data_IF_766600487423
#
_entry.id   IF_766600487423
#
_cell.length_a   1.000
_cell.length_b   1.000
_cell.length_c   1.000
_cell.angle_alpha   90.00
_cell.angle_beta   90.00
_cell.angle_gamma   90.00
#
_symmetry.space_group_name_H-M   'P 1'
#
loop_
_entity.id
_entity.type
_entity.pdbx_description
1 polymer ?
#
# COMPACT_ATOMS: atom_id res chain seq x y z
N UNK A 1 -5.49 16.60 -12.19
CA UNK A 1 -4.67 16.48 -10.79
C UNK A 1 -3.73 14.78 -10.92
N UNK A 2 -2.95 14.69 -10.60
CA UNK A 2 -2.02 14.16 -10.59
C UNK A 2 -2.11 12.88 -9.27
N UNK A 3 -2.95 12.19 -9.07
CA UNK A 3 -2.89 10.96 -8.08
C UNK A 3 -1.42 10.50 -7.73
N UNK A 4 -0.79 10.98 -6.55
CA UNK A 4 0.75 10.39 -6.70
C UNK A 4 0.04 9.59 -4.81
N UNK A 5 0.26 8.10 -5.07
CA UNK A 5 0.24 7.31 -4.31
C UNK A 5 1.55 7.49 -3.34
N UNK A 6 1.17 8.22 -2.51
CA UNK A 6 2.26 8.55 -1.13
C UNK A 6 2.27 6.79 -0.53
N UNK A 7 2.72 6.23 -0.80
CA UNK A 7 3.18 4.54 0.27
C UNK A 7 4.23 5.23 1.71
N UNK A 8 3.71 5.65 2.46
CA UNK A 8 4.18 6.18 3.42
C UNK A 8 5.52 5.42 4.19
N UNK A 9 6.39 6.44 4.37
CA UNK A 9 7.54 5.86 5.20
C UNK A 9 7.22 5.52 6.38
N UNK A 10 6.56 4.79 6.97
CA UNK A 10 6.44 4.33 8.49
C UNK A 10 7.93 3.03 9.05
N UNK A 11 8.60 3.94 9.62
CA UNK A 11 10.06 2.54 9.50
C UNK A 11 11.24 3.61 9.66
N UNK A 12 11.32 4.76 9.97
CA UNK A 12 13.11 5.20 9.32
C UNK A 12 13.70 6.49 10.61
N UNK A 13 12.48 6.73 11.46
CA UNK A 13 13.05 6.96 12.90
C UNK A 13 13.68 6.44 13.64
N UNK A 14 12.96 5.23 13.66
CA UNK A 14 13.25 4.39 14.95
C UNK A 14 14.44 3.62 14.85
N UNK A 15 15.49 3.36 13.79
CA UNK A 15 16.18 2.39 13.35
C UNK A 15 17.84 3.36 13.20
N UNK A 16 17.71 4.49 13.26
CA UNK A 16 18.87 5.87 13.29
C UNK A 16 18.81 5.60 14.90
N UNK A 17 18.19 5.51 15.63
CA UNK A 17 18.66 5.62 17.30
C UNK A 17 19.14 4.22 17.81
N UNK A 18 19.54 3.57 17.59
CA UNK A 18 20.07 2.40 17.42
C UNK A 18 21.48 2.28 17.41
N UNK A 19 21.71 2.72 16.47
CA UNK A 19 23.05 3.03 15.53
C UNK A 19 24.19 3.71 15.93
N UNK A 20 23.44 4.51 17.43
CA UNK A 20 24.71 4.97 18.18
C UNK A 20 25.22 4.29 19.24
N UNK A 21 24.81 3.36 19.48
CA UNK A 21 25.34 2.35 20.69
C UNK A 21 26.04 1.26 20.43
N UNK A 22 26.23 0.89 19.34
CA UNK A 22 27.08 -0.50 18.54
C UNK A 22 28.32 -0.60 18.34
N UNK A 23 29.31 1.10 18.52
CA UNK A 23 30.32 0.93 18.51
C UNK A 23 31.23 0.47 19.72
N UNK A 24 31.37 -0.98 20.04
CA UNK A 24 31.88 -1.43 21.40
C UNK A 24 31.68 -2.63 20.97
N UNK A 25 31.29 -3.90 20.21
CA UNK A 25 31.63 -5.49 20.44
C UNK A 25 32.21 -5.76 19.44
N UNK A 26 33.21 -6.47 18.74
CA UNK A 26 33.77 -7.61 17.68
C UNK A 26 32.89 -8.39 17.67
N UNK A 27 31.91 -8.40 16.45
CA UNK A 27 30.94 -9.23 16.20
C UNK A 27 31.58 -9.88 14.93
N UNK A 28 31.91 -10.97 15.09
CA UNK A 28 32.28 -12.13 13.64
C UNK A 28 30.96 -11.86 12.69
N UNK A 29 32.01 -12.09 11.52
CA UNK A 29 31.11 -11.82 10.52
C UNK A 29 29.55 -13.10 10.10
N UNK A 30 28.39 -13.05 10.90
CA UNK A 30 27.19 -13.08 10.16
C UNK A 30 26.82 -12.83 9.09
N UNK A 31 26.47 -13.04 8.43
CA UNK A 31 25.58 -13.00 6.93
C UNK A 31 24.70 -12.25 7.38
N UNK A 32 23.99 -11.18 7.34
CA UNK A 32 22.94 -10.38 7.47
C UNK A 32 22.37 -10.81 6.59
N UNK A 33 21.07 -11.97 6.73
CA UNK A 33 20.47 -11.75 5.43
C UNK A 33 19.51 -11.01 5.58
N UNK A 34 19.68 -9.74 3.93
CA UNK A 34 19.23 -8.70 3.73
C UNK A 34 17.40 -8.87 4.18
N UNK A 35 16.64 -8.14 4.92
CA UNK A 35 15.58 -8.44 5.22
C UNK A 35 14.20 -8.43 4.18
N UNK A 36 13.75 -9.58 3.80
CA UNK A 36 12.82 -9.90 2.46
C UNK A 36 12.08 -9.03 1.78
N UNK A 37 12.07 -7.69 1.19
CA UNK A 37 11.52 -6.69 0.71
C UNK A 37 10.22 -7.06 0.62
N UNK A 38 9.35 -6.86 0.75
CA UNK A 38 7.67 -7.05 0.55
C UNK A 38 7.53 -6.27 -0.84
N UNK A 39 6.74 -6.90 -1.42
CA UNK A 39 6.62 -6.94 -2.98
C UNK A 39 4.88 -7.18 -3.17
N UNK A 40 4.24 -6.23 -3.55
CA UNK A 40 2.91 -5.73 -3.76
C UNK A 40 2.70 -6.19 -5.55
N UNK A 41 1.84 -6.71 -6.19
CA UNK A 41 2.02 -7.09 -7.05
C UNK A 41 0.56 -7.32 -7.93
N UNK A 42 0.47 -6.15 -8.58
CA UNK A 42 -0.99 -6.64 -9.88
C UNK A 42 -0.99 -6.82 -11.14
N UNK A 43 -1.33 -7.81 -11.16
CA UNK A 43 -1.55 -9.02 -12.58
C UNK A 43 -3.00 -9.04 -13.33
N UNK A 44 -3.01 -8.17 -14.51
CA UNK A 44 -4.07 -8.70 -15.28
C UNK A 44 -5.69 -7.51 -15.32
N UNK A 45 -5.27 -6.76 -14.13
CA UNK A 45 -6.44 -6.01 -13.36
C UNK A 45 -7.38 -5.75 -14.00
N UNK A 46 -8.89 -6.23 -13.82
CA UNK A 46 -9.89 -5.51 -15.20
C UNK A 46 -10.48 -5.51 -14.09
N UNK A 47 -11.72 -4.45 -14.81
CA UNK A 47 -12.93 -3.64 -13.84
C UNK A 47 -13.85 -3.24 -14.63
N UNK A 48 -15.04 -3.31 -14.36
CA UNK A 48 -16.64 -3.47 -15.27
C UNK A 48 -17.73 -2.89 -14.26
N UNK A 49 -17.92 -1.96 -15.05
CA UNK A 49 -19.20 -0.79 -14.43
C UNK A 49 -19.93 -1.53 -15.20
N UNK A 50 -21.04 -1.89 -15.15
CA UNK A 50 -21.95 -2.29 -16.32
C UNK A 50 -21.85 -2.28 -17.61
N UNK A 51 -22.07 -2.37 -18.87
CA UNK A 51 -21.03 -2.37 -20.07
C UNK A 51 -19.93 -1.52 -20.38
N UNK A 52 -19.66 -0.81 -19.14
CA UNK A 52 -18.09 -0.20 -19.30
C UNK A 52 -17.16 -0.69 -18.84
N UNK A 53 -15.92 -1.23 -19.57
CA UNK A 53 -14.91 -1.67 -19.01
C UNK A 53 -13.91 0.08 -18.56
N UNK A 54 -13.53 -0.15 -17.22
CA UNK A 54 -12.94 0.82 -16.96
C UNK A 54 -11.06 0.68 -16.77
N UNK A 55 -11.10 -0.20 -16.47
CA UNK A 55 -9.37 -0.88 -15.77
C UNK A 55 -9.77 -2.05 -16.86
N UNK A 56 -8.79 -2.55 -17.54
CA UNK A 56 -8.36 -3.44 -18.88
C UNK A 56 -7.10 -3.94 -18.95
N UNK A 57 -6.60 -4.90 -18.20
CA UNK A 57 -5.70 -5.84 -18.27
C UNK A 57 -4.16 -4.81 -17.90
N UNK A 58 -4.14 -4.26 -16.41
CA UNK A 58 -3.57 -3.39 -15.67
C UNK A 58 -2.41 -4.21 -14.72
N UNK A 59 -0.98 -3.79 -14.95
CA UNK A 59 -0.32 -4.59 -14.48
C UNK A 59 0.82 -3.94 -13.68
N UNK A 60 0.95 -3.75 -12.94
CA UNK A 60 2.15 -3.00 -11.96
C UNK A 60 2.63 -3.79 -10.58
N UNK A 61 3.94 -3.41 -10.36
CA UNK A 61 4.39 -3.58 -8.87
C UNK A 61 4.89 -2.69 -8.33
N UNK A 62 4.89 -3.06 -7.12
CA UNK A 62 5.29 -2.12 -5.89
C UNK A 62 6.27 -2.65 -4.37
N UNK A 63 7.67 -2.22 -4.68
CA UNK A 63 8.49 -3.05 -3.81
C UNK A 63 8.69 -2.20 -2.54
N UNK A 64 8.61 -3.00 -1.53
CA UNK A 64 8.84 -2.03 -0.25
C UNK A 64 9.64 -0.54 0.06
N UNK A 65 9.62 0.59 -0.21
CA UNK A 65 10.65 1.22 0.23
C UNK A 65 10.50 2.25 -1.17
N UNK A 66 9.62 1.57 -2.18
CA UNK A 66 9.61 2.12 -3.70
C UNK A 66 8.56 3.08 -3.46
N UNK A 67 8.52 4.33 -4.25
CA UNK A 67 7.91 4.97 -4.79
C UNK A 67 6.81 5.07 -6.34
N UNK A 68 5.96 4.77 -6.03
CA UNK A 68 5.68 4.67 -7.46
C UNK A 68 3.93 5.40 -8.31
N UNK A 69 4.02 6.16 -9.26
CA UNK A 69 3.23 6.67 -9.41
C UNK A 69 2.06 5.93 -10.70
N UNK A 70 0.84 6.34 -10.23
CA UNK A 70 -0.58 6.02 -11.63
C UNK A 70 -0.47 6.94 -12.65
N UNK A 71 0.19 7.79 -13.63
CA UNK A 71 0.15 8.38 -14.53
C UNK A 71 -1.23 8.21 -15.55
N UNK A 72 -1.86 9.36 -15.93
CA UNK A 72 -2.43 9.17 -17.20
C UNK A 72 -3.81 10.40 -17.28
N UNK A 73 -4.95 10.26 -18.18
CA UNK A 73 -5.92 11.45 -17.87
C UNK A 73 -7.18 10.78 -17.09
N UNK A 74 -7.62 11.98 -16.71
CA UNK A 74 -8.91 11.60 -16.22
C UNK A 74 -9.85 10.62 -17.06
N UNK A 75 -10.24 9.76 -15.89
CA UNK A 75 -11.10 9.07 -16.30
C UNK A 75 -10.00 7.64 -16.70
N UNK A 76 -8.96 7.24 -16.93
CA UNK A 76 -7.98 6.05 -17.27
C UNK A 76 -8.13 5.05 -16.36
N UNK A 77 -8.23 5.22 -15.37
CA UNK A 77 -8.78 3.91 -13.84
C UNK A 77 -7.93 4.12 -13.08
N UNK A 78 -7.08 5.32 -12.70
CA UNK A 78 -6.12 4.91 -11.95
C UNK A 78 -6.15 4.95 -10.65
N UNK A 79 -7.60 5.09 -10.20
CA UNK A 79 -8.46 5.64 -8.98
C UNK A 79 -8.87 4.44 -8.55
N UNK A 80 -9.39 2.99 -9.74
CA UNK A 80 -10.21 2.33 -9.69
C UNK A 80 -9.17 1.19 -9.72
N UNK A 81 -7.96 0.80 -10.10
CA UNK A 81 -6.77 0.38 -9.85
C UNK A 81 -6.23 0.51 -8.57
N UNK A 82 -6.13 1.59 -8.32
CA UNK A 82 -5.64 1.82 -6.94
C UNK A 82 -6.59 1.29 -6.08
N UNK A 83 -7.74 1.88 -6.03
CA UNK A 83 -9.03 0.64 -4.96
C UNK A 83 -8.79 -0.65 -5.37
N UNK A 84 -8.78 -1.45 -6.54
CA UNK A 84 -8.66 -2.86 -6.55
C UNK A 84 -7.14 -3.50 -5.95
N UNK A 85 -6.24 -2.82 -5.29
CA UNK A 85 -4.81 -2.90 -4.69
C UNK A 85 -5.17 -3.00 -3.42
N UNK A 86 -5.74 -2.34 -2.87
CA UNK A 86 -6.25 -1.91 -1.23
C UNK A 86 -7.82 -2.69 -0.83
N UNK A 87 -8.14 -3.37 -1.47
CA UNK A 87 -9.58 -4.24 -1.31
C UNK A 87 -10.50 -3.35 -0.92
N UNK A 88 -10.63 -2.25 -1.56
CA UNK A 88 -11.87 -1.37 -1.79
C UNK A 88 -12.34 -1.65 -2.77
N UNK A 89 -12.01 -1.84 -3.61
CA UNK A 89 -13.28 -2.89 -5.18
C UNK A 89 -12.41 -3.66 -5.39
N UNK A 90 -13.22 -4.74 -5.30
CA UNK A 90 -12.95 -6.37 -5.88
C UNK A 90 -12.46 -5.77 -7.41
N UNK A 91 -12.13 -6.84 -7.85
CA UNK A 91 -11.70 -6.62 -9.39
C UNK A 91 -12.70 -7.61 -10.41
N UNK A 92 -13.11 -7.99 -11.51
CA UNK A 92 -13.60 -8.75 -12.11
C UNK A 92 -12.40 -9.59 -12.77
N UNK A 93 -11.54 -9.43 -12.98
CA UNK A 93 -10.48 -10.48 -13.22
C UNK A 93 -9.39 -9.83 -13.29
N UNK A 94 -8.15 -11.09 -13.51
CA UNK A 94 -6.27 -9.93 -12.89
C UNK A 94 -6.48 -10.40 -11.17
N UNK A 95 -5.44 -10.74 -10.81
CA UNK A 95 -4.88 -10.92 -9.54
C UNK A 95 -4.20 -10.39 -8.75
N UNK A 96 -3.98 -9.94 -7.33
CA UNK A 96 -3.20 -8.70 -6.49
C UNK A 96 -2.83 -9.87 -6.14
N UNK A 97 -1.10 -9.49 -5.40
CA UNK A 97 -0.13 -10.15 -4.12
C UNK A 97 0.65 -9.79 -3.86
N UNK A 98 0.96 -10.01 -2.42
CA UNK A 98 1.27 -9.26 -1.43
C UNK A 98 2.63 -10.59 -0.86
N UNK A 99 3.63 -10.56 -2.01
CA UNK A 99 4.94 -11.05 -2.00
C UNK A 99 4.23 -12.45 -2.78
N UNK A 100 4.26 -14.19 -2.30
CA UNK A 100 3.73 -15.35 -2.75
C UNK A 100 2.45 -15.04 -2.26
N UNK A 101 1.61 -13.94 -1.40
CA UNK A 101 -0.15 -14.18 -0.68
C UNK A 101 -0.78 -13.76 -1.65
N UNK A 102 -1.98 -14.22 -2.37
CA UNK A 102 -2.88 -13.71 -3.37
C UNK A 102 -3.79 -13.22 -2.33
N UNK A 103 -4.27 -11.93 -2.57
CA UNK A 103 -4.64 -11.11 -1.40
C UNK A 103 -6.33 -10.44 -2.13
N UNK A 104 -6.70 -10.80 -3.50
CA UNK A 104 -7.53 -10.57 -4.68
C UNK A 104 -8.89 -10.53 -3.85
N UNK A 105 -9.62 -10.93 -3.02
CA UNK A 105 -10.32 -11.63 -2.97
C UNK A 105 -10.41 -11.11 -1.14
N UNK A 106 -9.32 -10.91 -0.65
CA UNK A 106 -9.47 -10.55 0.85
C UNK A 106 -10.30 -9.23 1.27
N UNK A 107 -11.30 -8.98 2.23
CA UNK A 107 -11.80 -7.45 2.83
C UNK A 107 -10.65 -6.74 3.16
N UNK A 108 -10.85 -5.38 3.40
CA UNK A 108 -10.36 -4.33 3.60
C UNK A 108 -9.50 -4.27 5.09
N UNK A 109 -10.05 -5.26 6.02
CA UNK A 109 -9.22 -5.16 6.98
C UNK A 109 -7.97 -6.29 7.14
N UNK A 110 -8.48 -7.03 6.06
CA UNK A 110 -6.92 -8.11 5.69
C UNK A 110 -5.91 -7.39 4.88
N UNK A 111 -6.40 -6.81 3.81
CA UNK A 111 -5.16 -6.12 3.82
C UNK A 111 -4.86 -5.41 4.62
N UNK A 112 -5.29 -4.33 5.33
CA UNK A 112 -4.61 -3.51 6.33
C UNK A 112 -3.76 -4.67 7.68
N UNK A 113 -4.42 -5.39 7.86
CA UNK A 113 -3.40 -6.17 8.86
C UNK A 113 -2.40 -7.30 8.18
N UNK A 114 -2.24 -7.38 6.67
CA UNK A 114 -1.42 -7.95 5.61
C UNK A 114 -0.18 -6.43 5.41
N UNK A 115 -1.00 -5.14 6.10
CA UNK A 115 0.27 -4.31 6.24
C UNK A 115 0.42 -3.16 4.94
N UNK A 116 -0.84 -3.28 4.15
CA UNK A 116 -1.06 -2.49 3.19
C UNK A 116 -2.45 -1.30 3.82
N UNK A 117 -1.66 -0.08 4.05
CA UNK A 117 -2.53 1.01 4.91
C UNK A 117 -3.28 1.63 3.59
N UNK A 118 -3.87 2.36 3.93
CA UNK A 118 -4.84 3.40 2.50
C UNK A 118 -4.99 4.87 3.14
N UNK A 119 -4.13 5.89 2.31
CA UNK A 119 -4.89 7.31 2.91
C UNK A 119 -5.48 7.60 2.00
N UNK A 120 -6.67 7.70 2.32
CA UNK A 120 -7.88 8.41 1.60
C UNK A 120 -7.25 10.41 0.61
N UNK A 121 -7.68 10.37 -0.29
CA UNK A 121 -7.61 11.81 -1.03
C UNK A 121 -8.83 12.98 -0.10
N UNK A 122 -9.77 12.72 0.61
CA UNK A 122 -10.32 13.82 1.03
C UNK A 122 -9.93 13.49 3.00
N UNK A 123 -10.42 14.73 3.67
CA UNK A 123 -9.95 14.32 5.16
C UNK A 123 -10.55 13.34 5.57
N UNK A 124 -10.64 12.25 5.84
CA UNK A 124 -11.00 11.09 7.09
C UNK A 124 -10.79 11.58 8.17
N UNK A 125 -11.77 12.94 8.96
CA UNK A 125 -11.90 13.76 9.84
C UNK A 125 -13.11 13.45 10.44
N UNK A 126 -13.67 13.20 11.64
CA UNK A 126 -15.13 13.29 12.16
C UNK A 126 -15.01 14.58 12.92
N UNK A 127 -15.81 15.24 11.90
CA UNK A 127 -15.97 17.06 12.50
C UNK A 127 -16.69 17.29 13.28
N UNK A 128 -17.47 16.62 14.05
CA UNK A 128 -18.47 16.91 15.40
C UNK A 128 -17.72 15.95 16.87
N UNK A 129 -16.41 15.39 16.26
CA UNK A 129 -15.08 14.71 17.13
C UNK A 129 -14.21 16.09 18.14
N UNK A 130 -13.54 15.94 18.70
CA UNK A 130 -12.00 16.70 18.80
C UNK A 130 -11.14 16.25 18.63
N UNK A 131 -9.91 16.86 18.63
CA UNK A 131 -8.58 16.66 17.73
C UNK A 131 -8.18 15.29 18.53
N UNK A 132 -8.21 15.26 20.04
CA UNK A 132 -8.00 13.91 20.72
C UNK A 132 -8.96 12.95 20.45
N UNK A 133 -10.36 12.81 19.92
CA UNK A 133 -11.21 11.61 19.65
C UNK A 133 -10.67 11.17 18.71
N UNK A 134 -10.27 11.79 17.53
CA UNK A 134 -10.48 11.61 16.32
C UNK A 134 -9.40 10.90 16.35
N UNK A 135 -8.04 11.18 16.68
CA UNK A 135 -6.92 10.63 17.23
C UNK A 135 -6.81 9.36 17.72
N UNK A 136 -7.59 9.38 19.35
CA UNK A 136 -8.02 7.63 19.73
C UNK A 136 -8.90 7.48 18.77
N UNK A 137 -9.64 7.18 18.00
CA UNK A 137 -10.42 6.35 17.25
C UNK A 137 -9.72 5.35 15.92
N UNK A 138 -8.60 5.76 16.02
CA UNK A 138 -7.19 5.11 14.36
C UNK A 138 -6.37 4.76 15.82
N UNK A 139 -6.04 4.71 17.00
CA UNK A 139 -5.47 3.97 17.75
C UNK A 139 -5.64 2.44 18.03
#
# INVERSE_FOLDING_TARGET
MCSVIRFLKFFTTFVAKLSLMAEEMDIQHTAVEEPKRMVLRAEGLVKKYGKRTVVNGVNFEVRQGEIVGLLGPNGAGKTTSFYMTTGLVVPNGGHVYLDDLEITDFPVYKHAKAGIGYLAQEASVFRKMSVEDNIASVL
#
